data_IF_285516413557
#
_entry.id   IF_285516413557
#
_cell.length_a   1.000
_cell.length_b   1.000
_cell.length_c   1.000
_cell.angle_alpha   90.00
_cell.angle_beta   90.00
_cell.angle_gamma   90.00
#
_symmetry.space_group_name_H-M   'P 1'
#
loop_
_entity.id
_entity.type
_entity.pdbx_description
1 polymer ?
#
# COMPACT_ATOMS: atom_id res chain seq x y z
N UNK A 1 38.41 12.68 -3.65
CA UNK A 1 37.96 13.70 -3.64
C UNK A 1 36.97 13.62 -5.99
N UNK A 2 35.87 13.14 -5.37
CA UNK A 2 35.46 13.33 -6.74
C UNK A 2 34.59 13.74 -6.86
N UNK A 3 33.92 14.76 -7.80
CA UNK A 3 33.44 15.80 -8.19
C UNK A 3 32.84 16.61 -7.24
N UNK A 4 33.43 17.38 -6.37
CA UNK A 4 33.08 18.79 -5.92
C UNK A 4 32.46 18.67 -4.52
N UNK A 5 32.07 17.48 -3.82
CA UNK A 5 31.15 17.40 -2.68
C UNK A 5 32.00 17.87 -1.94
N UNK A 6 31.79 18.72 -0.91
CA UNK A 6 31.94 19.08 0.46
C UNK A 6 30.98 18.93 1.81
N UNK A 7 31.42 17.59 2.52
CA UNK A 7 31.03 17.32 4.13
C UNK A 7 30.44 18.53 4.51
N UNK A 8 29.56 19.04 4.63
CA UNK A 8 28.94 20.21 5.65
C UNK A 8 28.41 19.74 7.02
N UNK A 9 28.64 20.63 8.01
CA UNK A 9 27.92 20.31 9.11
C UNK A 9 26.09 20.40 8.59
N UNK A 10 25.20 19.57 9.62
CA UNK A 10 23.66 19.72 9.67
C UNK A 10 23.41 21.67 9.53
N UNK A 11 22.92 21.94 9.02
CA UNK A 11 22.42 23.58 9.05
C UNK A 11 20.73 23.73 8.83
N UNK A 12 20.11 24.09 9.97
CA UNK A 12 18.67 24.48 9.67
C UNK A 12 18.90 25.14 8.21
N UNK A 13 19.58 26.57 8.42
CA UNK A 13 19.46 27.30 7.09
C UNK A 13 19.91 26.97 5.49
N UNK A 14 20.03 25.83 5.90
CA UNK A 14 20.23 24.88 4.56
C UNK A 14 19.01 24.33 4.02
N UNK A 15 18.69 23.71 4.89
CA UNK A 15 17.10 23.31 4.27
C UNK A 15 16.08 24.14 4.27
N UNK A 16 15.74 25.87 4.97
CA UNK A 16 15.15 26.29 4.76
C UNK A 16 15.42 26.84 3.19
N UNK A 17 16.73 26.93 2.59
CA UNK A 17 16.99 27.34 1.43
C UNK A 17 17.37 26.30 0.41
N UNK A 18 17.43 25.14 0.19
CA UNK A 18 17.42 24.41 -0.70
C UNK A 18 16.09 23.59 -1.06
N UNK A 19 15.74 23.51 -2.12
CA UNK A 19 14.62 23.40 -2.97
C UNK A 19 14.21 22.02 -2.91
N UNK A 20 15.34 20.73 -3.09
CA UNK A 20 15.47 19.63 -2.31
C UNK A 20 16.10 19.41 -1.47
N UNK A 21 16.10 18.10 -0.24
CA UNK A 21 16.68 17.27 0.10
C UNK A 21 16.66 16.14 -0.30
N UNK A 22 17.82 14.95 -0.71
CA UNK A 22 18.00 13.90 -0.57
C UNK A 22 17.76 12.94 0.47
N UNK A 23 16.93 12.60 0.80
CA UNK A 23 17.16 12.12 2.50
C UNK A 23 17.96 10.07 1.92
N UNK A 24 19.14 10.09 2.54
CA UNK A 24 19.56 8.93 2.62
C UNK A 24 20.53 8.78 3.89
N UNK A 25 19.95 8.79 4.73
CA UNK A 25 20.41 8.61 6.62
C UNK A 25 20.50 7.34 6.48
N UNK A 26 19.97 6.50 6.65
CA UNK A 26 19.11 5.33 6.69
C UNK A 26 18.48 4.23 5.82
N UNK A 27 18.84 3.06 5.66
CA UNK A 27 18.16 2.10 5.02
C UNK A 27 17.55 1.59 5.64
N UNK A 28 17.22 -0.13 4.90
CA UNK A 28 16.25 -1.00 5.07
C UNK A 28 16.43 -2.01 7.06
N UNK A 29 17.37 -1.55 7.61
CA UNK A 29 17.87 -1.91 8.41
C UNK A 29 18.12 -1.33 9.73
N UNK A 30 16.85 -0.29 9.43
CA UNK A 30 16.23 0.53 10.91
C UNK A 30 15.56 -0.73 11.78
N UNK A 31 15.63 -0.78 13.21
CA UNK A 31 15.01 -1.80 13.90
C UNK A 31 14.99 -0.55 15.05
N UNK A 32 14.16 -0.50 15.53
CA UNK A 32 13.74 -0.32 17.11
C UNK A 32 13.91 1.76 17.19
N UNK A 33 13.90 2.31 18.35
CA UNK A 33 13.76 3.73 18.08
C UNK A 33 15.16 4.30 17.42
N UNK A 34 14.85 5.34 16.96
CA UNK A 34 16.28 6.11 16.58
C UNK A 34 16.79 6.90 17.21
N UNK A 35 18.05 6.86 17.17
CA UNK A 35 19.61 7.34 18.28
C UNK A 35 19.80 8.52 17.59
N UNK A 36 19.95 9.33 18.26
CA UNK A 36 20.39 10.90 18.18
C UNK A 36 22.06 10.71 17.39
N UNK A 37 22.53 11.22 16.49
CA UNK A 37 21.20 12.67 15.78
C UNK A 37 20.30 12.04 14.92
N UNK A 38 20.19 11.47 14.75
CA UNK A 38 19.32 10.87 13.61
C UNK A 38 18.03 11.41 13.53
N UNK A 39 17.21 10.94 14.82
CA UNK A 39 16.04 11.46 15.30
C UNK A 39 16.08 13.72 15.25
N UNK A 40 16.95 14.28 15.16
CA UNK A 40 16.65 14.97 15.66
C UNK A 40 16.91 15.96 13.70
N UNK A 41 17.85 15.52 13.13
CA UNK A 41 17.48 15.85 11.58
C UNK A 41 16.36 15.27 10.78
N UNK A 42 16.00 14.13 11.17
CA UNK A 42 14.71 13.68 10.48
C UNK A 42 13.40 14.68 10.51
N UNK A 43 13.44 15.14 12.05
CA UNK A 43 12.71 16.32 12.68
C UNK A 43 12.41 17.64 11.44
N UNK A 44 14.39 18.20 11.63
CA UNK A 44 14.36 19.05 11.20
C UNK A 44 14.32 19.15 9.56
N UNK A 45 14.84 17.76 8.80
CA UNK A 45 14.10 17.46 8.06
C UNK A 45 12.32 17.89 7.36
N UNK A 46 11.79 17.38 7.90
CA UNK A 46 10.21 17.45 8.04
C UNK A 46 9.78 18.68 8.05
N UNK A 47 10.27 19.56 9.03
CA UNK A 47 9.78 21.06 9.78
C UNK A 47 10.50 21.79 8.32
N UNK A 48 11.58 21.84 7.91
CA UNK A 48 11.94 23.02 7.08
C UNK A 48 12.18 22.77 5.79
N UNK A 49 12.64 21.41 5.08
CA UNK A 49 12.82 21.27 4.10
C UNK A 49 11.34 21.24 3.11
N UNK A 50 11.20 22.57 1.53
CA UNK A 50 10.92 22.49 0.90
C UNK A 50 10.62 21.24 0.29
N UNK A 51 11.27 20.25 -0.57
CA UNK A 51 10.95 19.04 -1.14
C UNK A 51 11.97 18.35 -0.34
N UNK A 52 11.46 16.76 -0.57
CA UNK A 52 11.77 15.83 0.63
C UNK A 52 11.97 14.22 -0.86
N UNK A 53 13.14 14.14 -0.68
CA UNK A 53 13.55 12.55 -1.87
C UNK A 53 14.07 11.74 -1.03
N UNK A 54 13.42 10.97 -1.08
CA UNK A 54 13.83 9.52 -0.27
C UNK A 54 14.49 8.29 -1.06
N UNK A 55 15.72 7.77 -0.96
CA UNK A 55 16.62 7.13 -1.46
C UNK A 55 16.51 5.40 -0.56
N UNK A 56 15.70 5.08 -1.22
CA UNK A 56 15.59 3.14 -0.76
C UNK A 56 13.98 3.23 -0.50
N UNK A 57 14.03 3.72 1.09
CA UNK A 57 13.18 3.89 2.17
C UNK A 57 13.34 4.99 2.60
N UNK A 58 12.46 5.62 3.12
CA UNK A 58 12.18 7.10 4.13
C UNK A 58 12.76 6.33 5.65
N UNK A 59 14.13 7.28 5.87
CA UNK A 59 15.06 7.16 7.30
C UNK A 59 13.73 7.04 8.67
N UNK A 60 13.96 6.00 9.27
CA UNK A 60 13.23 5.93 10.13
C UNK A 60 11.90 5.29 10.28
N UNK A 61 11.52 4.70 8.98
CA UNK A 61 10.58 3.74 8.43
C UNK A 61 11.14 2.20 8.39
N UNK A 62 10.15 1.65 9.18
CA UNK A 62 10.89 0.05 8.84
C UNK A 62 10.68 -0.74 7.59
N UNK A 63 11.44 -1.04 7.34
CA UNK A 63 11.18 -1.88 5.57
C UNK A 63 10.34 -2.90 5.65
N UNK A 64 10.38 -3.52 6.82
CA UNK A 64 9.77 -4.52 6.94
C UNK A 64 8.39 -4.44 7.46
N UNK A 65 7.97 -3.90 8.13
CA UNK A 65 6.35 -3.68 8.58
C UNK A 65 5.89 -2.62 8.92
N UNK A 66 6.26 -1.12 8.23
CA UNK A 66 6.10 0.16 8.07
C UNK A 66 5.73 0.95 9.14
N UNK A 67 6.26 0.31 10.31
CA UNK A 67 6.43 0.82 11.99
C UNK A 67 7.25 2.19 11.73
N UNK A 68 6.98 3.21 12.71
CA UNK A 68 8.10 4.08 13.17
C UNK A 68 7.60 4.60 14.31
N UNK A 69 8.65 4.46 15.11
CA UNK A 69 8.72 4.63 16.59
C UNK A 69 9.02 6.03 17.10
N UNK A 70 9.91 6.38 16.76
CA UNK A 70 10.50 7.51 16.65
C UNK A 70 10.45 8.90 15.98
N UNK A 71 9.84 9.12 14.48
CA UNK A 71 9.64 9.77 13.77
C UNK A 71 10.70 9.19 12.89
N UNK A 72 9.79 9.20 11.48
CA UNK A 72 10.18 8.90 10.05
C UNK A 72 10.39 10.13 9.18
N UNK A 73 11.68 10.14 7.92
CA UNK A 73 11.04 11.36 6.76
C UNK A 73 9.81 11.17 6.28
N UNK A 74 8.95 12.75 6.12
CA UNK A 74 7.66 12.54 5.46
C UNK A 74 8.38 12.66 3.80
N UNK A 75 8.83 12.12 3.11
CA UNK A 75 8.60 12.13 1.74
C UNK A 75 7.45 12.36 0.84
N UNK A 76 7.98 13.19 -0.30
CA UNK A 76 7.19 13.99 -1.07
C UNK A 76 7.66 12.57 -2.69
N UNK A 77 8.61 11.97 -2.87
CA UNK A 77 8.54 10.85 -3.30
C UNK A 77 9.71 9.72 -2.89
N UNK A 78 9.82 9.07 -2.94
CA UNK A 78 10.75 8.16 -2.60
C UNK A 78 11.05 6.91 -3.87
N UNK A 79 12.46 6.91 -4.15
CA UNK A 79 12.66 5.99 -5.14
C UNK A 79 13.62 4.75 -4.33
N UNK A 80 12.45 3.49 -5.06
CA UNK A 80 13.19 1.96 -4.07
C UNK A 80 13.45 1.11 -5.37
N UNK A 81 14.80 0.20 -5.18
CA UNK A 81 15.26 -0.22 -5.87
C UNK A 81 14.88 -1.84 -5.71
N UNK A 82 14.94 -2.14 -6.94
CA UNK A 82 15.03 -3.76 -7.39
C UNK A 82 13.55 -4.36 -6.94
N UNK A 83 13.20 -4.09 -5.84
CA UNK A 83 11.56 -4.37 -5.25
C UNK A 83 11.09 -3.56 -4.44
N UNK A 84 9.55 -3.26 -4.14
CA UNK A 84 8.82 -2.47 -2.73
C UNK A 84 9.43 -3.60 -2.11
N UNK A 85 9.50 -2.74 -0.79
CA UNK A 85 9.63 -3.10 0.69
C UNK A 85 8.12 -2.85 1.32
N UNK A 86 7.86 -4.06 1.60
CA UNK A 86 6.82 -4.84 2.03
C UNK A 86 5.94 -3.41 3.08
N UNK A 87 6.89 -2.71 3.98
CA UNK A 87 6.64 -1.49 4.94
C UNK A 87 6.29 -0.52 4.45
N UNK A 88 6.30 -0.13 2.89
CA UNK A 88 5.95 0.93 2.19
C UNK A 88 4.55 0.69 1.74
N UNK A 89 3.94 -0.08 2.03
CA UNK A 89 2.51 -0.33 1.40
C UNK A 89 2.07 -0.90 2.80
N UNK A 90 2.37 -0.90 4.39
CA UNK A 90 1.62 -1.56 5.26
C UNK A 90 1.89 -0.09 6.39
N UNK A 91 0.85 -0.45 7.35
CA UNK A 91 1.57 0.69 8.72
C UNK A 91 1.73 1.79 8.34
N UNK A 92 2.61 2.85 9.08
CA UNK A 92 2.83 4.35 8.41
C UNK A 92 3.54 4.47 6.97
N UNK A 93 3.73 2.90 6.35
CA UNK A 93 4.51 3.11 5.00
C UNK A 93 4.15 4.01 4.04
N UNK A 94 2.19 4.33 3.73
CA UNK A 94 1.66 4.78 2.61
C UNK A 94 1.98 6.35 3.22
N UNK A 95 1.84 6.66 4.51
CA UNK A 95 2.37 8.18 5.18
C UNK A 95 3.17 9.02 4.67
N UNK A 96 4.49 7.71 4.71
CA UNK A 96 5.77 8.27 4.69
C UNK A 96 6.91 8.41 3.41
N UNK A 97 6.60 7.14 2.61
CA UNK A 97 6.82 7.57 1.60
C UNK A 97 6.20 8.28 0.11
N UNK A 98 5.23 8.78 0.38
CA UNK A 98 5.18 9.76 -0.82
C UNK A 98 4.72 8.98 -2.10
N UNK A 99 5.26 9.61 -3.19
CA UNK A 99 5.12 8.96 -5.03
C UNK A 99 6.04 7.91 -4.71
N UNK A 100 5.66 6.71 -5.02
CA UNK A 100 7.17 5.94 -4.99
C UNK A 100 7.11 5.33 -6.24
N UNK A 101 8.48 5.57 -6.40
CA UNK A 101 9.20 5.08 -7.59
C UNK A 101 10.32 4.09 -7.93
N UNK A 102 10.07 2.66 -8.50
CA UNK A 102 10.96 1.16 -8.56
C UNK A 102 11.93 1.36 -9.22
N UNK A 103 13.36 1.57 -9.58
CA UNK A 103 14.35 1.48 -10.20
C UNK A 103 14.71 -0.12 -9.81
N UNK A 104 14.98 -0.53 -11.29
CA UNK A 104 15.41 -2.33 -11.36
C UNK A 104 16.31 -2.79 -10.99
N UNK A 105 17.58 -1.00 -11.32
CA UNK A 105 18.77 -1.57 -11.44
C UNK A 105 19.74 -2.46 -13.18
N UNK A 106 18.55 -2.64 -13.74
CA UNK A 106 19.10 -3.70 -14.46
C UNK A 106 19.39 -4.80 -13.83
N UNK A 107 19.08 -5.12 -12.75
CA UNK A 107 19.04 -6.41 -12.08
C UNK A 107 18.53 -7.68 -13.24
N UNK A 108 18.61 -8.21 -13.80
CA UNK A 108 18.67 -9.46 -14.67
C UNK A 108 17.25 -10.28 -14.25
N UNK A 109 16.09 -10.66 -14.58
CA UNK A 109 15.28 -10.90 -13.49
C UNK A 109 15.72 -12.31 -13.40
N UNK A 110 16.40 -12.97 -14.26
CA UNK A 110 17.12 -14.77 -14.32
C UNK A 110 17.96 -14.32 -12.83
N UNK A 111 18.38 -13.84 -12.00
CA UNK A 111 18.95 -13.10 -10.82
C UNK A 111 18.08 -13.68 -10.06
N UNK A 112 16.98 -13.13 -9.77
CA UNK A 112 16.10 -12.91 -8.81
C UNK A 112 15.34 -14.05 -8.95
N UNK A 113 15.32 -15.06 -10.05
CA UNK A 113 14.18 -16.39 -10.13
C UNK A 113 14.90 -17.31 -10.03
N UNK A 114 16.87 -17.23 -9.93
CA UNK A 114 17.61 -18.50 -10.19
C UNK A 114 17.62 -19.78 -9.06
N UNK A 115 18.57 -20.29 -9.12
CA UNK A 115 18.21 -21.84 -8.47
C UNK A 115 18.07 -21.67 -7.05
N UNK A 116 17.85 -20.62 -6.62
CA UNK A 116 17.40 -20.17 -5.20
C UNK A 116 16.25 -19.14 -5.65
N UNK A 117 15.00 -19.04 -6.06
CA UNK A 117 14.14 -17.95 -6.20
C UNK A 117 13.81 -17.24 -5.26
N UNK A 118 14.10 -16.23 -5.05
CA UNK A 118 13.58 -16.01 -3.65
C UNK A 118 11.82 -15.57 -3.82
N UNK A 119 11.78 -16.38 -2.93
CA UNK A 119 9.71 -16.30 -2.25
C UNK A 119 9.15 -14.77 -2.23
N UNK A 120 8.38 -14.01 -3.03
CA UNK A 120 8.31 -12.99 -2.64
C UNK A 120 7.19 -13.00 -1.45
N UNK A 121 7.22 -12.03 -0.39
CA UNK A 121 6.13 -12.42 0.70
C UNK A 121 4.65 -11.90 0.39
N UNK A 122 4.64 -11.36 -0.20
CA UNK A 122 3.04 -11.05 -1.17
C UNK A 122 3.34 -10.05 -2.46
N UNK A 123 2.32 -10.02 -2.55
CA UNK A 123 1.91 -9.59 -3.88
C UNK A 123 1.09 -7.98 -3.84
N UNK A 124 1.29 -6.99 -4.61
CA UNK A 124 0.47 -6.01 -4.86
C UNK A 124 -0.95 -6.23 -5.80
N UNK A 125 -1.77 -6.30 -5.63
CA UNK A 125 -2.98 -6.18 -6.30
C UNK A 125 -2.92 -4.86 -7.18
N UNK A 126 -2.43 -5.29 -8.62
CA UNK A 126 -2.27 -4.45 -9.59
C UNK A 126 -3.93 -4.58 -10.48
N UNK A 127 -4.37 -3.30 -11.43
CA UNK A 127 -5.35 -3.10 -12.38
C UNK A 127 -5.03 -4.56 -13.55
N UNK A 128 -3.79 -4.70 -13.78
CA UNK A 128 -3.44 -5.55 -14.76
C UNK A 128 -3.86 -6.83 -14.56
N UNK A 129 -3.41 -7.21 -13.46
CA UNK A 129 -3.47 -8.57 -13.08
C UNK A 129 -4.55 -8.96 -12.64
N UNK A 130 -5.54 -7.86 -12.12
CA UNK A 130 -6.69 -8.17 -12.01
C UNK A 130 -7.53 -8.26 -13.60
N UNK A 131 -7.42 -7.35 -14.48
CA UNK A 131 -8.08 -7.68 -15.68
C UNK A 131 -7.28 -9.21 -16.46
N UNK A 132 -6.44 -9.53 -16.24
CA UNK A 132 -5.88 -10.60 -16.56
C UNK A 132 -6.33 -11.66 -16.02
N UNK A 133 -7.09 -12.04 -14.67
CA UNK A 133 -7.80 -12.96 -13.86
C UNK A 133 -9.49 -12.94 -14.01
N UNK A 134 -10.00 -12.00 -14.83
CA UNK A 134 -11.10 -11.73 -15.08
C UNK A 134 -12.14 -12.35 -16.44
N UNK A 135 -13.15 -13.60 -16.19
CA UNK A 135 -13.22 -14.34 -17.32
C UNK A 135 -14.05 -13.10 -18.40
N UNK A 136 -13.57 -13.14 -19.78
CA UNK A 136 -14.55 -12.74 -20.57
C UNK A 136 -16.06 -13.06 -20.75
N UNK A 137 -16.83 -12.30 -20.67
CA UNK A 137 -18.19 -12.75 -20.83
C UNK A 137 -19.19 -13.20 -22.08
N UNK A 138 -19.16 -14.08 -22.74
CA UNK A 138 -20.09 -14.11 -23.90
C UNK A 138 -21.04 -13.11 -23.84
N UNK A 139 -20.99 -12.81 -24.94
CA UNK A 139 -22.61 -11.65 -25.54
C UNK A 139 -23.90 -12.76 -24.95
N UNK A 140 -23.76 -13.92 -25.32
CA UNK A 140 -25.02 -14.90 -24.34
C UNK A 140 -25.43 -15.23 -23.13
N UNK A 141 -24.32 -14.68 -22.43
CA UNK A 141 -24.23 -15.03 -21.26
C UNK A 141 -25.30 -14.66 -20.28
N UNK A 142 -26.19 -15.49 -19.11
CA UNK A 142 -26.99 -15.21 -18.79
C UNK A 142 -27.00 -15.25 -16.97
N UNK A 143 -27.69 -14.89 -16.28
CA UNK A 143 -27.31 -14.67 -14.86
C UNK A 143 -26.88 -16.12 -14.19
N UNK A 144 -26.90 -17.11 -14.88
CA UNK A 144 -26.74 -18.94 -14.50
C UNK A 144 -25.44 -19.08 -14.63
N UNK A 145 -24.64 -18.34 -15.96
CA UNK A 145 -23.66 -19.06 -16.07
C UNK A 145 -22.80 -17.36 -15.34
N UNK A 146 -23.04 -16.77 -14.75
CA UNK A 146 -22.44 -15.95 -14.21
C UNK A 146 -22.06 -15.91 -12.47
N UNK A 147 -22.44 -17.56 -12.07
CA UNK A 147 -22.19 -17.99 -10.71
C UNK A 147 -23.17 -16.74 -9.88
N UNK A 148 -23.43 -17.87 -8.07
CA UNK A 148 -23.68 -17.84 -7.31
C UNK A 148 -22.91 -17.49 -6.10
N UNK A 149 -23.49 -16.72 -5.22
CA UNK A 149 -22.55 -15.98 -4.03
C UNK A 149 -23.52 -15.88 -2.99
N UNK A 150 -23.13 -16.59 -1.89
CA UNK A 150 -23.81 -16.41 -0.79
C UNK A 150 -22.79 -15.88 0.25
N UNK A 151 -24.08 -14.87 1.17
CA UNK A 151 -22.96 -14.09 1.80
C UNK A 151 -23.63 -14.58 3.45
N UNK A 152 -22.74 -14.65 4.29
CA UNK A 152 -23.72 -15.00 5.67
C UNK A 152 -22.74 -13.77 6.56
N UNK A 153 -24.25 -13.19 6.84
CA UNK A 153 -23.42 -12.29 8.47
C UNK A 153 -24.92 -11.37 8.45
N UNK A 154 -24.44 -10.15 9.47
CA UNK A 154 -25.19 -9.14 9.95
C UNK A 154 -26.22 -9.71 11.17
N UNK A 155 -25.65 -9.79 12.35
CA UNK A 155 -26.16 -10.19 13.84
C UNK A 155 -27.38 -8.90 13.77
N UNK A 156 -28.30 -9.40 14.82
CA UNK A 156 -29.28 -8.37 15.09
C UNK A 156 -29.13 -6.59 15.42
N UNK A 157 -30.11 -5.67 14.00
CA UNK A 157 -30.09 -4.92 13.79
C UNK A 157 -28.09 -4.26 12.64
N UNK A 158 -27.82 -5.57 12.78
CA UNK A 158 -26.64 -4.75 11.82
C UNK A 158 -27.03 -5.67 9.95
N UNK A 159 -27.60 -5.05 9.49
CA UNK A 159 -27.66 -5.20 8.08
C UNK A 159 -26.60 -4.51 7.00
N UNK A 160 -26.01 -3.42 7.37
CA UNK A 160 -25.37 -2.75 6.72
C UNK A 160 -24.33 -3.54 5.54
N UNK A 161 -23.41 -3.84 6.59
CA UNK A 161 -22.47 -4.91 5.93
C UNK A 161 -22.53 -5.80 5.09
N UNK A 162 -23.24 -6.86 5.23
CA UNK A 162 -24.09 -7.88 4.47
C UNK A 162 -24.36 -7.20 2.63
N UNK A 163 -25.47 -6.36 3.26
CA UNK A 163 -25.89 -5.56 1.93
C UNK A 163 -24.73 -4.74 1.07
N UNK A 164 -23.88 -4.18 1.94
CA UNK A 164 -22.79 -3.89 0.86
C UNK A 164 -21.96 -4.30 0.16
N UNK A 165 -21.43 -5.50 0.66
CA UNK A 165 -21.08 -6.85 0.40
C UNK A 165 -21.69 -7.29 -0.83
N UNK A 166 -23.12 -7.74 -0.64
CA UNK A 166 -23.97 -8.05 -1.78
C UNK A 166 -23.76 -7.37 -3.20
N UNK A 167 -24.26 -5.96 -2.87
CA UNK A 167 -23.66 -4.70 -3.82
C UNK A 167 -22.94 -4.56 -4.63
N UNK A 168 -21.89 -5.33 -3.68
CA UNK A 168 -20.25 -4.68 -4.21
C UNK A 168 -20.29 -6.74 -5.46
N UNK A 169 -20.83 -7.08 -4.51
CA UNK A 169 -20.68 -8.66 -5.47
C UNK A 169 -21.13 -8.66 -7.30
N UNK A 170 -22.63 -7.82 -6.87
CA UNK A 170 -23.72 -7.72 -7.85
C UNK A 170 -22.86 -6.61 -9.06
N UNK A 171 -21.95 -5.51 -8.70
CA UNK A 171 -21.38 -4.94 -9.49
C UNK A 171 -20.34 -5.49 -10.00
N UNK A 172 -19.42 -6.39 -9.49
CA UNK A 172 -18.16 -6.97 -9.73
C UNK A 172 -18.59 -8.49 -10.62
N UNK A 173 -20.11 -8.74 -10.71
CA UNK A 173 -20.47 -9.12 -11.71
C UNK A 173 -20.98 -10.86 -11.41
N UNK A 174 -21.14 -11.02 -10.11
CA UNK A 174 -21.85 -12.04 -10.01
C UNK A 174 -23.46 -12.18 -10.39
N UNK A 175 -24.01 -13.50 -10.91
CA UNK A 175 -25.36 -13.62 -11.26
C UNK A 175 -26.51 -13.44 -10.41
N UNK A 176 -26.17 -14.19 -9.14
CA UNK A 176 -26.97 -14.20 -8.23
C UNK A 176 -26.02 -13.86 -6.92
N UNK A 177 -26.97 -13.28 -6.05
CA UNK A 177 -26.59 -12.74 -4.53
C UNK A 177 -27.34 -13.46 -3.55
N UNK A 178 -27.00 -14.05 -2.76
CA UNK A 178 -27.97 -14.35 -1.72
C UNK A 178 -27.50 -14.11 -0.34
N UNK A 179 -27.89 -13.67 0.60
CA UNK A 179 -27.43 -12.89 1.88
C UNK A 179 -28.53 -13.86 3.29
N UNK A 180 -27.46 -14.77 3.35
CA UNK A 180 -28.20 -15.49 5.42
C UNK A 180 -27.79 -14.50 5.95
N UNK A 181 -28.82 -13.23 6.93
CA UNK A 181 -28.76 -13.05 7.95
C UNK A 181 -29.25 -13.50 9.17
N UNK A 182 -29.64 -12.83 10.23
CA UNK A 182 -30.30 -12.70 11.18
C UNK A 182 -31.65 -12.91 10.95
N UNK A 183 -32.83 -13.86 11.28
CA UNK A 183 -34.02 -13.87 10.76
C UNK A 183 -34.61 -12.19 11.18
N UNK A 184 -34.61 -11.49 11.74
CA UNK A 184 -34.74 -10.49 12.63
C UNK A 184 -34.62 -9.24 11.68
N UNK A 185 -33.86 -9.11 11.08
CA UNK A 185 -32.76 -8.28 9.89
C UNK A 185 -33.82 -9.18 8.45
N UNK A 186 -34.35 -9.82 8.40
CA UNK A 186 -34.86 -10.01 6.90
C UNK A 186 -35.46 -9.05 5.88
N UNK A 187 -36.50 -8.51 6.68
CA UNK A 187 -37.02 -7.84 6.06
C UNK A 187 -36.23 -6.17 5.51
N UNK A 188 -35.59 -5.91 6.52
CA UNK A 188 -34.46 -4.82 6.48
C UNK A 188 -33.81 -5.07 5.74
N UNK A 189 -33.29 -6.05 5.75
CA UNK A 189 -32.07 -6.67 4.49
C UNK A 189 -32.73 -6.49 2.83
N UNK A 190 -33.99 -7.21 3.14
CA UNK A 190 -34.20 -7.29 1.84
C UNK A 190 -34.61 -5.85 0.93
N UNK A 191 -35.27 -5.09 1.87
CA UNK A 191 -35.61 -3.73 1.45
C UNK A 191 -34.94 -2.27 0.60
N UNK A 192 -32.80 -2.98 1.15
CA UNK A 192 -31.84 -2.05 0.74
C UNK A 192 -31.98 -2.40 -0.84
N UNK A 193 -31.85 -3.57 -1.53
CA UNK A 193 -31.57 -4.13 -2.84
C UNK A 193 -32.42 -4.74 -3.55
N UNK A 194 -33.27 -4.81 -4.61
CA UNK A 194 -34.28 -5.70 -4.59
C UNK A 194 -33.53 -6.53 -5.39
N UNK A 195 -32.64 -6.70 -5.86
CA UNK A 195 -31.47 -7.76 -6.73
C UNK A 195 -31.21 -8.77 -5.88
N UNK A 196 -31.09 -8.48 -4.31
CA UNK A 196 -30.21 -9.36 -3.38
C UNK A 196 -31.68 -10.27 -2.95
N UNK A 197 -30.86 -11.19 -3.32
CA UNK A 197 -31.74 -12.09 -2.46
C UNK A 197 -31.26 -12.60 -0.77
N UNK A 198 -32.80 -12.75 0.24
CA UNK A 198 -32.28 -12.56 1.57
C UNK A 198 -32.87 -14.00 2.04
#
# INVERSE_FOLDING_TARGET
QAAGVCPIEHSRQLLETTDVVVDALLGIGVQGALREPFAFVISEINQYAAGRLAIDVPSGLSADSGAVESGAVEADVTITFIRHKRGMVTGFGPDHCGRVVLEDLDVASGVLAGKNPLTPWGYRISKEWVEGMLPTRPASAHKGVAGGLLIIGGGVGMTGAPVLAGRAALRSGAGRVTIGCHPDNQTSTASHTPELMV
#
